data_IF_021145096106
#
_entry.id   IF_021145096106
#
_cell.length_a   1.000
_cell.length_b   1.000
_cell.length_c   1.000
_cell.angle_alpha   90.00
_cell.angle_beta   90.00
_cell.angle_gamma   90.00
#
_symmetry.space_group_name_H-M   'P 1'
#
loop_
_entity.id
_entity.type
_entity.pdbx_description
1 polymer ?
#
# COMPACT_ATOMS: atom_id res chain seq x y z
N UNK A 1 6.13 25.50 12.48
CA UNK A 1 6.20 24.41 12.49
C UNK A 1 6.53 23.79 11.74
N UNK A 2 8.01 23.80 11.28
CA UNK A 2 8.30 22.84 9.48
C UNK A 2 8.58 21.73 10.08
N UNK A 3 7.83 20.83 9.48
CA UNK A 3 7.97 19.28 9.87
C UNK A 3 9.19 18.97 8.71
N UNK A 4 10.14 18.79 9.33
CA UNK A 4 11.87 18.66 8.56
C UNK A 4 12.04 17.16 7.99
N UNK A 5 12.20 17.10 6.66
CA UNK A 5 12.66 15.89 7.01
C UNK A 5 13.96 15.77 6.83
N UNK A 6 14.59 14.44 7.48
CA UNK A 6 16.69 15.18 8.16
C UNK A 6 16.60 14.94 6.66
N UNK A 7 17.61 15.80 6.37
CA UNK A 7 18.77 14.79 5.63
C UNK A 7 19.60 13.42 5.65
N UNK A 8 19.87 12.75 4.76
CA UNK A 8 20.13 11.39 4.75
C UNK A 8 21.45 11.72 5.14
N UNK A 9 22.03 11.51 6.12
CA UNK A 9 23.93 10.84 6.49
C UNK A 9 24.23 11.14 4.76
N UNK A 10 25.28 12.38 4.89
CA UNK A 10 26.17 12.61 3.97
C UNK A 10 26.93 11.43 3.82
N UNK A 11 27.31 10.87 2.67
CA UNK A 11 28.20 9.86 2.21
C UNK A 11 28.56 10.67 1.47
N UNK A 12 30.33 10.86 2.11
CA UNK A 12 30.71 12.00 0.70
C UNK A 12 31.14 11.27 -0.15
N UNK A 13 31.02 11.44 -1.43
CA UNK A 13 30.91 10.98 -2.56
C UNK A 13 31.34 12.35 -3.58
N UNK A 14 32.89 11.87 -3.90
CA UNK A 14 32.86 12.94 -5.19
C UNK A 14 32.27 13.50 -6.37
N UNK A 15 32.31 14.64 -6.51
CA UNK A 15 32.04 15.15 -7.78
C UNK A 15 32.16 14.00 -9.00
N UNK A 16 31.17 13.08 -9.58
CA UNK A 16 31.77 12.11 -10.95
C UNK A 16 30.52 13.10 -12.10
N UNK A 17 31.29 13.54 -12.61
CA UNK A 17 30.70 14.36 -14.10
C UNK A 17 29.44 13.39 -14.75
N UNK A 18 28.68 14.76 -15.09
CA UNK A 18 27.50 14.38 -15.68
C UNK A 18 27.37 13.13 -16.86
N UNK A 19 28.24 12.78 -17.34
CA UNK A 19 28.20 11.49 -18.44
C UNK A 19 28.65 10.25 -17.63
N UNK A 20 28.60 9.84 -16.19
CA UNK A 20 28.89 8.52 -16.14
C UNK A 20 27.79 8.16 -15.06
N UNK A 21 26.83 9.23 -15.20
CA UNK A 21 25.87 8.81 -14.55
C UNK A 21 24.68 8.20 -15.27
N UNK A 22 24.46 8.30 -16.88
CA UNK A 22 23.94 7.71 -17.65
C UNK A 22 24.39 6.42 -17.98
N UNK A 23 25.81 5.97 -17.91
CA UNK A 23 26.52 4.56 -18.20
C UNK A 23 26.15 3.95 -17.09
N UNK A 24 26.05 4.48 -15.58
CA UNK A 24 26.13 3.65 -14.78
C UNK A 24 24.72 3.28 -14.50
N UNK A 25 23.20 4.09 -15.14
CA UNK A 25 21.83 3.61 -14.47
C UNK A 25 21.67 2.58 -15.95
N UNK A 26 22.44 2.37 -17.17
CA UNK A 26 22.41 1.47 -17.85
C UNK A 26 23.10 0.08 -17.31
N UNK A 27 23.90 0.04 -16.79
CA UNK A 27 24.68 -1.20 -16.11
C UNK A 27 23.85 -1.54 -14.93
N UNK A 28 22.96 -0.84 -14.47
CA UNK A 28 22.36 -0.97 -12.90
C UNK A 28 21.27 -1.61 -13.26
N UNK A 29 20.74 -1.36 -14.59
CA UNK A 29 19.54 -1.72 -15.23
C UNK A 29 19.78 -3.40 -15.94
N UNK A 30 20.56 -3.88 -16.35
CA UNK A 30 20.73 -5.07 -16.83
C UNK A 30 21.52 -5.93 -15.86
N UNK A 31 21.70 -5.76 -14.99
CA UNK A 31 21.88 -6.41 -13.49
C UNK A 31 20.95 -6.52 -12.59
N UNK A 32 19.66 -6.18 -13.02
CA UNK A 32 18.66 -6.25 -12.08
C UNK A 32 17.57 -7.11 -12.83
N UNK A 33 17.78 -7.33 -14.43
CA UNK A 33 16.74 -7.75 -15.09
C UNK A 33 17.17 -9.37 -15.48
N UNK A 34 17.86 -10.19 -14.27
CA UNK A 34 17.93 -11.41 -14.30
C UNK A 34 16.66 -11.74 -14.29
N UNK A 35 15.99 -12.70 -14.84
CA UNK A 35 15.00 -13.83 -14.88
C UNK A 35 15.03 -14.60 -13.34
N UNK A 36 14.79 -14.65 -12.50
CA UNK A 36 15.55 -15.31 -10.90
C UNK A 36 14.62 -16.14 -11.25
N UNK A 37 14.47 -17.42 -11.18
CA UNK A 37 13.57 -18.47 -11.23
C UNK A 37 12.73 -17.84 -9.69
N UNK A 38 11.23 -18.74 -10.37
CA UNK A 38 10.22 -18.54 -9.21
C UNK A 38 10.63 -19.53 -8.27
N UNK A 39 10.43 -18.72 -6.64
CA UNK A 39 10.44 -19.41 -4.94
C UNK A 39 9.58 -19.87 -5.36
N UNK A 40 9.89 -21.57 -4.83
CA UNK A 40 8.38 -22.31 -4.03
C UNK A 40 8.07 -21.14 -3.21
N UNK A 41 6.01 -21.89 -3.24
CA UNK A 41 5.74 -20.95 -1.87
C UNK A 41 6.17 -21.97 -0.70
N UNK A 42 6.27 -21.11 0.68
CA UNK A 42 6.69 -21.44 2.02
C UNK A 42 5.16 -21.88 2.52
N UNK A 43 4.65 -22.84 2.58
CA UNK A 43 3.03 -23.37 2.82
C UNK A 43 2.96 -22.90 4.37
N UNK A 44 1.91 -21.69 4.95
CA UNK A 44 1.71 -21.91 5.97
C UNK A 44 0.31 -23.75 6.24
N UNK A 45 0.81 -24.26 7.07
CA UNK A 45 0.48 -25.61 7.33
C UNK A 45 -0.54 -25.14 8.49
N UNK A 46 -2.04 -25.60 8.27
CA UNK A 46 -3.14 -25.66 9.11
C UNK A 46 -3.42 -26.75 9.65
N UNK A 47 -3.66 -26.91 11.28
CA UNK A 47 -3.79 -28.09 11.49
C UNK A 47 -5.46 -28.36 11.97
N UNK A 48 -6.00 -27.12 11.95
CA UNK A 48 -7.18 -27.35 12.48
C UNK A 48 -8.56 -27.51 11.38
N UNK A 49 -9.29 -29.04 11.44
CA UNK A 49 -10.63 -28.99 10.71
C UNK A 49 -11.39 -28.36 10.64
N UNK A 50 -11.93 -27.24 11.62
CA UNK A 50 -13.16 -26.62 11.52
C UNK A 50 -12.22 -25.21 10.84
N UNK A 51 -13.94 -24.68 9.91
CA UNK A 51 -13.39 -23.32 9.42
C UNK A 51 -12.97 -21.96 10.50
N UNK A 52 -13.70 -22.16 11.45
CA UNK A 52 -12.73 -20.72 12.65
C UNK A 52 -12.12 -21.16 13.09
N UNK A 53 -11.27 -22.45 13.66
CA UNK A 53 -10.38 -22.99 14.14
C UNK A 53 -9.37 -22.55 13.27
N UNK A 54 -9.41 -23.06 11.82
CA UNK A 54 -8.47 -22.39 10.48
C UNK A 54 -8.36 -20.74 10.77
N UNK A 55 -9.16 -20.38 10.61
CA UNK A 55 -8.88 -18.70 11.22
C UNK A 55 -8.18 -18.05 11.74
N UNK A 56 -8.14 -19.00 13.35
CA UNK A 56 -7.97 -18.69 14.44
C UNK A 56 -5.97 -19.00 14.26
N UNK A 57 -6.00 -19.54 14.04
CA UNK A 57 -4.29 -20.67 13.99
C UNK A 57 -3.81 -19.82 12.61
N UNK A 58 -4.61 -19.59 11.59
CA UNK A 58 -4.14 -18.34 10.61
C UNK A 58 -3.66 -16.75 11.15
N UNK A 59 -4.39 -16.58 12.05
CA UNK A 59 -4.48 -15.16 12.78
C UNK A 59 -3.57 -15.23 13.30
N UNK A 60 -3.10 -16.53 14.46
CA UNK A 60 -1.98 -16.45 15.57
C UNK A 60 -0.60 -16.24 14.79
N UNK A 61 -0.75 -17.30 13.69
CA UNK A 61 0.66 -17.16 12.68
C UNK A 61 1.51 -15.92 12.10
N UNK A 62 0.16 -14.94 11.28
CA UNK A 62 0.21 -13.93 10.74
C UNK A 62 0.90 -12.60 11.85
N UNK A 63 -0.20 -13.37 13.81
CA UNK A 63 0.33 -12.15 14.44
C UNK A 63 2.06 -12.39 14.50
N UNK A 64 2.33 -13.47 14.94
CA UNK A 64 3.95 -14.37 15.05
C UNK A 64 4.87 -13.40 13.88
N UNK A 65 3.96 -13.39 12.50
CA UNK A 65 5.18 -12.58 11.46
C UNK A 65 5.00 -11.52 11.37
N UNK A 66 4.41 -10.65 11.36
CA UNK A 66 3.96 -9.11 12.35
C UNK A 66 5.62 -8.82 12.78
N UNK A 67 5.56 -9.85 14.34
CA UNK A 67 6.41 -9.28 14.85
C UNK A 67 7.88 -9.72 14.53
N UNK A 68 8.22 -10.71 13.74
CA UNK A 68 9.16 -10.81 12.50
C UNK A 68 9.46 -10.04 11.69
N UNK A 69 8.45 -8.93 11.49
CA UNK A 69 8.56 -8.08 10.12
C UNK A 69 9.73 -7.42 9.89
N UNK A 70 9.91 -6.49 11.14
CA UNK A 70 10.91 -4.94 11.64
C UNK A 70 12.26 -5.49 11.51
N UNK A 71 12.55 -6.17 10.70
CA UNK A 71 14.25 -6.32 10.06
C UNK A 71 14.10 -5.58 8.72
N UNK A 72 15.50 -4.54 8.51
CA UNK A 72 15.93 -4.37 7.33
C UNK A 72 15.01 -4.69 6.16
N UNK A 73 15.32 -5.90 5.90
CA UNK A 73 15.56 -6.86 4.80
C UNK A 73 13.76 -7.49 4.43
N UNK A 74 13.56 -7.81 5.32
CA UNK A 74 11.87 -8.39 5.49
C UNK A 74 11.26 -7.24 5.63
N UNK A 75 11.27 -6.02 6.08
CA UNK A 75 10.55 -4.83 5.87
C UNK A 75 10.30 -4.18 4.51
N UNK A 76 12.09 -4.37 3.65
CA UNK A 76 11.71 -4.25 2.36
C UNK A 76 10.95 -4.84 1.27
N UNK A 77 11.25 -6.49 1.68
CA UNK A 77 10.54 -7.21 0.73
C UNK A 77 8.98 -7.21 1.08
N UNK A 78 8.26 -6.71 2.29
CA UNK A 78 7.05 -6.53 2.51
C UNK A 78 6.33 -5.42 1.67
N UNK A 79 7.33 -4.56 1.73
CA UNK A 79 7.07 -3.18 1.37
C UNK A 79 6.72 -3.30 -0.34
N UNK A 80 7.56 -4.17 -0.71
CA UNK A 80 7.52 -4.45 -2.46
C UNK A 80 6.29 -5.08 -2.54
N UNK A 81 6.06 -6.37 -1.68
CA UNK A 81 4.59 -7.12 -2.64
C UNK A 81 3.58 -5.85 -1.44
N UNK A 82 3.71 -4.62 -0.72
CA UNK A 82 2.03 -4.25 -0.54
C UNK A 82 2.30 -3.26 -2.06
N UNK A 83 3.31 -2.49 -2.59
CA UNK A 83 3.08 -2.40 -3.72
C UNK A 83 2.78 -2.70 -4.94
N UNK A 84 2.80 -4.23 -4.92
CA UNK A 84 1.86 -5.08 -5.81
C UNK A 84 0.83 -5.13 -5.58
N UNK A 85 -0.11 -5.48 -4.42
CA UNK A 85 -0.93 -5.97 -3.81
C UNK A 85 -1.53 -4.61 -3.04
N UNK A 86 -1.37 -3.47 -2.93
CA UNK A 86 -1.52 -2.20 -2.46
C UNK A 86 -3.62 -2.36 -2.53
N UNK A 87 -4.02 -3.04 -2.86
CA UNK A 87 -5.68 -3.20 -2.66
C UNK A 87 -6.23 -4.64 -1.86
N UNK A 88 -5.33 -5.32 -1.35
CA UNK A 88 -5.33 -5.98 -0.67
C UNK A 88 -5.13 -5.49 0.65
N UNK A 89 -5.97 -6.12 1.71
CA UNK A 89 -5.76 -6.11 3.35
C UNK A 89 -4.50 -5.68 3.52
N UNK A 90 -4.00 -5.56 4.61
CA UNK A 90 -2.13 -5.09 4.93
C UNK A 90 -1.93 -6.93 5.56
N UNK A 91 -3.09 -7.59 6.27
CA UNK A 91 -3.26 -8.97 6.84
C UNK A 91 -2.77 -9.83 5.64
N UNK A 92 -3.71 -9.87 4.38
CA UNK A 92 -2.94 -10.50 3.63
C UNK A 92 -1.70 -10.25 2.52
N UNK A 93 -1.34 -9.12 2.42
CA UNK A 93 -0.06 -8.50 1.86
C UNK A 93 0.88 -9.15 3.17
N UNK A 94 0.79 -9.03 4.27
CA UNK A 94 1.41 -9.89 5.44
C UNK A 94 2.03 -11.45 5.24
N UNK A 95 0.84 -11.91 5.24
CA UNK A 95 0.35 -13.50 4.63
C UNK A 95 1.41 -13.60 3.19
N UNK A 96 0.79 -13.33 2.22
CA UNK A 96 1.44 -13.49 0.69
C UNK A 96 2.92 -13.43 1.12
N UNK A 97 4.00 -12.13 1.87
CA UNK A 97 4.58 -12.01 1.91
C UNK A 97 5.62 -13.33 2.62
N UNK A 98 5.06 -13.90 3.56
CA UNK A 98 5.66 -14.95 4.48
C UNK A 98 5.65 -16.07 3.54
N UNK A 99 4.87 -16.43 2.61
CA UNK A 99 4.38 -17.37 1.93
C UNK A 99 5.46 -17.54 0.72
N UNK A 100 5.20 -16.60 -0.24
CA UNK A 100 5.65 -16.41 -1.56
C UNK A 100 5.73 -14.59 -1.86
N UNK A 101 6.94 -14.14 -1.17
CA UNK A 101 7.39 -12.75 -0.98
C UNK A 101 7.92 -12.03 -2.78
N UNK A 102 8.05 -13.31 -3.83
CA UNK A 102 8.03 -12.82 -5.33
C UNK A 102 6.42 -13.04 -6.40
N UNK A 103 5.98 -13.15 -5.58
CA UNK A 103 4.08 -13.32 -6.25
C UNK A 103 4.05 -12.19 -6.67
N UNK A 104 3.59 -11.94 -8.18
CA UNK A 104 3.18 -10.92 -9.03
C UNK A 104 1.52 -11.10 -9.13
N UNK A 105 1.15 -11.93 -9.43
CA UNK A 105 -0.61 -11.92 -9.63
C UNK A 105 -1.10 -12.90 -9.19
N UNK A 106 -2.74 -12.88 -8.07
CA UNK A 106 -3.11 -14.21 -7.40
C UNK A 106 -4.17 -13.97 -8.03
N UNK A 107 -4.59 -15.75 -7.84
CA UNK A 107 -6.01 -16.05 -8.19
C UNK A 107 -6.33 -17.11 -7.31
N UNK A 108 -7.94 -17.67 -7.30
CA UNK A 108 -7.96 -18.35 -7.05
C UNK A 108 -8.16 -19.69 -8.00
N UNK A 109 -7.84 -20.61 -7.53
CA UNK A 109 -7.99 -21.79 -8.64
C UNK A 109 -8.77 -21.98 -9.20
N UNK A 110 -10.12 -21.69 -9.32
CA UNK A 110 -11.27 -22.02 -10.37
C UNK A 110 -11.45 -20.72 -11.49
N UNK A 111 -10.53 -19.40 -10.66
CA UNK A 111 -10.81 -17.95 -11.39
C UNK A 111 -9.34 -18.39 -12.65
N UNK A 112 -8.19 -18.96 -11.87
CA UNK A 112 -7.43 -18.97 -12.86
C UNK A 112 -8.18 -20.42 -14.50
N UNK A 113 -8.69 -21.33 -14.02
CA UNK A 113 -9.09 -21.78 -15.57
C UNK A 113 -10.30 -21.43 -15.96
N UNK A 114 -11.05 -20.37 -15.11
CA UNK A 114 -12.46 -20.03 -15.75
C UNK A 114 -12.15 -18.76 -16.50
N UNK A 115 -11.07 -17.98 -15.80
CA UNK A 115 -11.19 -16.44 -16.23
C UNK A 115 -10.48 -15.59 -17.10
N UNK A 116 -9.17 -16.61 -16.56
CA UNK A 116 -7.61 -16.60 -16.89
C UNK A 116 -7.11 -17.61 -18.77
N UNK A 117 -8.23 -19.03 -18.75
CA UNK A 117 -7.73 -20.15 -19.62
C UNK A 117 -6.31 -20.26 -19.06
N UNK A 118 -5.98 -20.39 -17.56
CA UNK A 118 -4.90 -20.75 -17.01
C UNK A 118 -5.29 -22.10 -16.16
N UNK A 119 -3.97 -23.06 -15.96
CA UNK A 119 -4.58 -23.90 -15.20
C UNK A 119 -3.42 -23.86 -13.95
N UNK A 120 -3.95 -24.35 -12.80
CA UNK A 120 -2.47 -24.86 -11.24
C UNK A 120 -1.67 -25.96 -11.74
N UNK A 121 -0.80 -25.39 -11.83
CA UNK A 121 0.48 -27.02 -12.27
C UNK A 121 0.56 -28.15 -11.38
N UNK A 122 -0.08 -29.16 -11.28
CA UNK A 122 0.38 -30.55 -10.22
C UNK A 122 1.37 -30.51 -9.52
N UNK A 123 1.10 -30.49 -7.96
CA UNK A 123 1.86 -30.16 -6.86
C UNK A 123 2.21 -28.67 -6.35
N UNK A 124 2.01 -28.03 -6.85
CA UNK A 124 1.70 -26.72 -6.96
C UNK A 124 1.22 -26.39 -5.08
N UNK A 125 1.53 -25.51 -4.22
CA UNK A 125 0.95 -25.22 -2.96
C UNK A 125 0.34 -23.91 -2.71
N UNK A 126 -0.54 -24.04 -2.34
CA UNK A 126 -1.44 -22.47 -2.55
C UNK A 126 -1.15 -21.35 -1.08
N UNK A 127 -1.24 -19.93 -1.75
CA UNK A 127 -0.65 -19.18 -0.72
C UNK A 127 -2.24 -18.68 0.10
N UNK A 128 -2.04 -19.13 1.24
CA UNK A 128 -3.28 -18.85 2.64
C UNK A 128 -3.71 -17.39 2.73
N UNK A 129 -4.92 -17.13 2.24
CA UNK A 129 -5.11 -15.51 2.57
C UNK A 129 -6.92 -15.81 3.53
N UNK A 130 -7.27 -14.61 3.61
CA UNK A 130 -8.60 -14.29 4.76
C UNK A 130 -9.08 -13.82 3.73
N UNK A 131 -10.54 -14.29 2.92
CA UNK A 131 -11.51 -13.71 2.42
C UNK A 131 -12.84 -13.83 3.08
N UNK A 132 -13.47 -12.55 2.78
CA UNK A 132 -14.93 -12.70 3.15
C UNK A 132 -15.54 -13.69 2.82
N UNK A 133 -16.76 -14.55 3.58
CA UNK A 133 -17.33 -15.16 4.01
C UNK A 133 -18.83 -14.77 4.46
N UNK A 134 -19.33 -14.04 3.80
CA UNK A 134 -20.94 -13.26 4.87
C UNK A 134 -21.64 -14.68 4.51
N UNK A 135 -22.06 -14.64 5.84
CA UNK A 135 -23.92 -15.13 5.51
C UNK A 135 -24.99 -14.97 5.90
N UNK A 136 -26.07 -15.58 5.65
CA UNK A 136 -27.35 -14.41 6.15
C UNK A 136 -28.10 -15.48 7.25
N UNK A 137 -28.43 -14.75 8.11
CA UNK A 137 -29.73 -15.24 8.79
C UNK A 137 -30.36 -14.29 9.04
N UNK A 138 -31.92 -15.63 9.56
CA UNK A 138 -32.88 -14.83 9.38
C UNK A 138 -33.62 -14.25 10.93
N UNK A 139 -33.94 -12.99 11.40
CA UNK A 139 -33.80 -12.73 12.67
C UNK A 139 -34.46 -11.83 12.86
N UNK A 140 -36.21 -12.53 14.09
CA UNK A 140 -37.07 -11.88 14.47
C UNK A 140 -36.99 -10.07 14.67
N UNK A 141 -37.09 -9.43 14.47
CA UNK A 141 -37.08 -8.32 14.48
C UNK A 141 -38.47 -7.24 14.97
N UNK A 142 -38.59 -6.30 15.80
CA UNK A 142 -39.99 -5.60 16.17
C UNK A 142 -40.12 -5.32 14.91
N UNK A 143 -41.29 -5.08 14.28
CA UNK A 143 -41.69 -4.46 12.89
C UNK A 143 -41.87 -2.81 13.57
N UNK A 144 -41.17 -1.77 12.97
CA UNK A 144 -41.13 0.04 13.22
C UNK A 144 -41.88 0.65 12.37
N UNK A 145 -42.88 1.46 13.08
CA UNK A 145 -43.68 2.10 12.37
C UNK A 145 -42.50 3.32 11.54
N UNK A 146 -42.12 3.35 10.22
CA UNK A 146 -41.49 4.32 9.41
C UNK A 146 -42.21 5.96 9.95
N UNK A 147 -42.86 6.47 10.45
CA UNK A 147 -43.59 8.01 10.39
C UNK A 147 -43.21 8.09 12.07
N UNK A 148 -43.51 6.87 13.06
CA UNK A 148 -43.31 6.88 14.29
C UNK A 148 -41.94 6.55 15.15
N UNK A 149 -41.44 6.00 14.57
CA UNK A 149 -40.36 5.45 15.00
C UNK A 149 -40.14 4.35 16.14
N UNK A 150 -41.26 4.25 16.30
CA UNK A 150 -41.91 3.13 17.22
C UNK A 150 -42.29 1.87 17.00
N UNK A 151 -41.85 1.11 17.82
CA UNK A 151 -42.94 -0.29 17.40
C UNK A 151 -44.30 -0.31 17.50
N UNK A 152 -44.15 -1.42 16.14
CA UNK A 152 -45.96 -1.55 16.18
C UNK A 152 -46.87 -2.43 17.19
N UNK A 153 -47.94 -2.49 17.59
CA UNK A 153 -48.42 -2.85 18.46
C UNK A 153 -49.81 -3.72 18.07
N UNK A 154 -49.51 -5.20 18.14
CA UNK A 154 -50.47 -6.38 17.28
C UNK A 154 -51.57 -5.79 18.81
N UNK A 155 -52.83 -6.73 18.18
CA UNK A 155 -54.14 -6.38 18.82
C UNK A 155 -54.18 -7.29 20.21
N UNK A 156 -52.90 -8.10 20.29
CA UNK A 156 -52.76 -8.33 21.67
C UNK A 156 -52.31 -7.67 22.39
N UNK A 157 -52.00 -6.46 22.48
CA UNK A 157 -51.04 -5.65 22.86
C UNK A 157 -49.67 -6.26 22.83
N UNK A 158 -48.93 -6.62 22.07
CA UNK A 158 -47.28 -7.53 21.87
C UNK A 158 -47.26 -6.52 20.45
N UNK A 159 -45.57 -6.42 20.58
CA UNK A 159 -45.13 -5.87 19.46
C UNK A 159 -45.33 -6.44 18.50
N UNK A 160 -45.63 -6.66 17.02
CA UNK A 160 -45.70 -7.30 15.96
C UNK A 160 -44.17 -7.12 15.57
N UNK A 161 -43.59 -8.72 15.65
CA UNK A 161 -41.96 -9.24 14.87
C UNK A 161 -42.38 -9.94 13.29
N UNK A 162 -41.60 -9.13 12.46
CA UNK A 162 -41.11 -9.33 11.25
C UNK A 162 -39.48 -10.12 11.42
N UNK A 163 -39.92 -11.67 10.18
CA UNK A 163 -38.65 -11.76 9.73
C UNK A 163 -37.76 -11.53 8.99
N UNK A 164 -36.74 -10.64 9.68
CA UNK A 164 -35.76 -10.03 8.73
C UNK A 164 -34.54 -10.73 8.46
N UNK A 165 -34.01 -10.74 6.94
CA UNK A 165 -32.77 -11.12 6.58
C UNK A 165 -31.66 -10.01 6.57
N UNK A 166 -30.48 -10.87 7.92
CA UNK A 166 -29.41 -10.53 7.98
C UNK A 166 -28.34 -10.77 7.56
N UNK A 167 -27.31 -10.07 7.00
CA UNK A 167 -25.95 -10.45 6.56
C UNK A 167 -25.34 -10.21 7.65
N UNK A 168 -24.54 -11.00 7.76
CA UNK A 168 -23.28 -11.18 9.29
C UNK A 168 -21.91 -11.58 8.24
N UNK A 169 -21.09 -10.47 8.72
CA UNK A 169 -19.74 -10.43 8.31
C UNK A 169 -19.00 -11.80 8.91
N UNK A 170 -18.68 -12.48 8.54
CA UNK A 170 -17.62 -13.42 8.01
C UNK A 170 -16.31 -13.77 7.73
N UNK A 171 -15.21 -14.37 7.92
CA UNK A 171 -14.12 -14.47 7.10
C UNK A 171 -13.75 -16.14 7.13
N UNK A 172 -12.70 -16.42 5.93
CA UNK A 172 -12.45 -17.45 6.06
C UNK A 172 -11.05 -17.63 5.25
N UNK A 173 -10.27 -18.56 5.53
CA UNK A 173 -8.88 -19.54 4.85
C UNK A 173 -9.12 -19.72 3.59
N UNK A 174 -8.79 -18.78 3.00
CA UNK A 174 -9.02 -19.55 1.16
C UNK A 174 -7.54 -19.55 0.08
N UNK A 175 -7.01 -20.91 -0.41
CA UNK A 175 -6.20 -20.74 -0.67
C UNK A 175 -6.00 -19.75 -2.36
N UNK A 176 -5.42 -19.58 -2.55
CA UNK A 176 -4.97 -18.68 -3.98
C UNK A 176 -3.18 -19.39 -4.61
N UNK A 177 -3.36 -18.78 -5.70
CA UNK A 177 -2.15 -19.14 -6.61
C UNK A 177 -1.61 -18.28 -7.41
N UNK A 178 -0.31 -17.89 -7.26
CA UNK A 178 0.15 -16.68 -8.46
C UNK A 178 1.08 -17.46 -9.68
N UNK A 179 0.50 -16.77 -10.53
CA UNK A 179 0.95 -16.97 -12.19
C UNK A 179 1.81 -17.70 -12.41
N UNK A 180 2.98 -17.77 -11.72
CA UNK A 180 4.46 -18.55 -11.62
C UNK A 180 4.33 -19.96 -11.43
N UNK A 181 3.09 -20.12 -10.40
CA UNK A 181 2.22 -21.77 -10.41
C UNK A 181 1.42 -22.44 -11.62
N UNK A 182 1.06 -21.56 -12.25
CA UNK A 182 -0.04 -21.59 -13.73
C UNK A 182 1.21 -21.88 -15.23
N UNK A 183 0.23 -22.51 -15.80
CA UNK A 183 0.37 -22.57 -17.27
C UNK A 183 -1.08 -22.36 -18.06
N UNK A 184 -0.72 -22.32 -19.18
CA UNK A 184 -1.71 -21.96 -19.98
C UNK A 184 -1.58 -20.58 -20.65
N UNK A 185 -2.75 -20.12 -21.62
CA UNK A 185 -2.88 -19.08 -22.24
C UNK A 185 -1.99 -17.72 -21.75
N UNK A 186 -1.21 -16.66 -22.53
CA UNK A 186 -0.42 -16.24 -22.17
C UNK A 186 -1.55 -14.86 -21.59
N UNK A 187 -1.14 -14.12 -20.57
CA UNK A 187 -1.63 -12.60 -20.00
C UNK A 187 -1.30 -11.53 -20.82
N UNK A 188 -2.08 -10.77 -21.14
CA UNK A 188 -1.61 -9.63 -21.72
C UNK A 188 -0.60 -9.16 -20.85
N UNK A 189 0.34 -8.30 -21.03
CA UNK A 189 0.88 -7.39 -20.01
C UNK A 189 -0.26 -6.24 -19.63
N UNK A 190 -0.01 -6.54 -18.24
CA UNK A 190 -0.61 -5.18 -17.62
C UNK A 190 0.49 -4.36 -17.10
N UNK A 191 0.69 -3.63 -18.42
CA UNK A 191 1.67 -2.28 -18.41
C UNK A 191 1.18 -1.53 -16.92
N UNK A 192 2.35 -1.65 -16.27
CA UNK A 192 2.43 -0.81 -15.22
C UNK A 192 2.85 0.61 -16.09
N UNK A 193 2.14 1.66 -15.83
CA UNK A 193 2.90 2.91 -16.13
C UNK A 193 4.40 3.11 -15.53
N UNK A 194 5.19 2.16 -15.96
CA UNK A 194 6.93 2.41 -15.41
C UNK A 194 7.57 3.73 -15.99
N UNK A 195 7.67 4.76 -15.36
CA UNK A 195 8.48 5.45 -15.32
C UNK A 195 10.21 5.42 -15.80
N UNK A 196 10.08 5.04 -17.20
CA UNK A 196 11.34 4.51 -17.68
C UNK A 196 12.17 5.79 -19.04
N UNK A 197 12.55 7.01 -17.73
CA UNK A 197 13.52 7.48 -18.40
C UNK A 197 12.78 8.49 -19.28
N UNK A 198 11.90 9.09 -19.90
CA UNK A 198 10.90 9.81 -20.84
C UNK A 198 11.21 11.04 -19.94
N UNK A 199 11.25 12.53 -20.22
CA UNK A 199 10.89 13.32 -19.91
C UNK A 199 9.50 14.10 -19.80
N UNK A 200 9.48 13.36 -20.89
CA UNK A 200 7.61 13.66 -21.12
C UNK A 200 6.53 13.04 -20.06
N UNK A 201 6.81 11.64 -19.99
CA UNK A 201 6.74 10.79 -18.76
C UNK A 201 6.57 11.37 -17.42
N UNK A 202 7.80 12.37 -17.11
CA UNK A 202 8.39 12.79 -15.74
C UNK A 202 7.24 13.88 -15.76
N UNK A 203 7.44 14.49 -16.67
CA UNK A 203 5.92 15.76 -16.57
C UNK A 203 4.69 15.15 -16.23
N UNK A 204 4.05 14.13 -17.18
CA UNK A 204 3.07 14.02 -16.73
C UNK A 204 2.65 13.31 -15.23
N UNK A 205 4.07 12.72 -15.10
CA UNK A 205 4.06 11.80 -14.01
C UNK A 205 3.98 13.17 -12.68
N UNK A 206 4.39 14.04 -12.78
CA UNK A 206 4.57 15.13 -12.07
C UNK A 206 3.50 16.13 -11.84
N UNK A 207 2.27 16.12 -13.08
CA UNK A 207 1.11 17.05 -13.25
C UNK A 207 -0.03 15.79 -12.14
N UNK A 208 0.51 14.61 -12.51
CA UNK A 208 -0.33 13.45 -11.67
C UNK A 208 -0.28 13.47 -10.10
N UNK A 209 1.08 14.30 -9.92
CA UNK A 209 1.09 13.86 -8.26
C UNK A 209 0.73 14.91 -7.83
N UNK A 210 0.86 16.34 -8.22
CA UNK A 210 0.12 17.65 -7.62
C UNK A 210 -1.41 17.44 -7.74
N UNK A 211 -1.80 16.88 -8.89
CA UNK A 211 -3.61 16.76 -8.52
C UNK A 211 -3.72 15.84 -7.96
N UNK A 212 -3.43 14.53 -6.96
CA UNK A 212 -2.92 13.66 -6.07
C UNK A 212 -2.54 14.58 -4.80
N UNK A 213 -2.38 15.67 -4.43
CA UNK A 213 -1.27 16.03 -3.64
C UNK A 213 -2.63 17.00 -2.72
N UNK A 214 -2.76 16.61 -1.42
CA UNK A 214 -4.23 17.33 -0.48
C UNK A 214 -3.70 18.86 -0.58
N UNK A 215 -2.71 19.15 -0.94
CA UNK A 215 -2.43 20.67 -0.68
C UNK A 215 -1.72 21.01 -2.14
N UNK A 216 -1.40 22.21 -2.40
CA UNK A 216 -0.41 23.02 -3.62
C UNK A 216 0.92 22.18 -3.46
N UNK A 217 1.66 22.23 -4.37
CA UNK A 217 3.24 21.99 -4.33
C UNK A 217 4.20 23.08 -5.42
N UNK A 218 5.21 23.71 -4.51
CA UNK A 218 6.04 24.97 -5.08
C UNK A 218 7.35 24.05 -5.07
N UNK A 219 8.42 24.99 -6.07
CA UNK A 219 9.80 25.25 -5.61
C UNK A 219 10.39 25.81 -5.18
N UNK A 220 11.08 25.53 -3.99
CA UNK A 220 12.33 27.02 -3.72
C UNK A 220 13.63 26.62 -3.26
N UNK A 221 14.05 27.28 -3.05
CA UNK A 221 15.67 27.30 -2.34
C UNK A 221 16.06 26.93 -1.37
N UNK A 222 15.75 25.49 -0.78
CA UNK A 222 15.49 25.51 0.13
C UNK A 222 17.36 25.20 1.06
N UNK A 223 17.89 26.10 1.80
CA UNK A 223 18.76 25.86 2.47
C UNK A 223 18.85 25.02 3.95
N UNK A 224 20.22 24.86 4.31
CA UNK A 224 20.43 23.54 4.91
C UNK A 224 20.31 21.61 4.82
N UNK A 225 20.25 21.71 3.47
CA UNK A 225 20.25 20.77 2.47
C UNK A 225 19.38 19.78 2.84
N UNK A 226 18.19 20.64 3.03
CA UNK A 226 16.78 19.70 2.89
C UNK A 226 15.99 19.41 1.50
N UNK A 227 15.47 18.09 0.89
CA UNK A 227 15.37 18.17 -0.15
C UNK A 227 14.03 18.87 -0.33
N UNK A 228 12.79 18.59 0.83
CA UNK A 228 11.53 19.37 0.62
C UNK A 228 11.01 19.66 2.30
N UNK A 229 10.08 19.55 2.41
CA UNK A 229 8.90 19.75 3.38
C UNK A 229 7.63 20.25 3.30
N UNK A 230 6.75 19.90 4.31
CA UNK A 230 5.71 20.02 4.40
C UNK A 230 5.39 20.83 5.42
N UNK A 231 4.57 22.51 4.94
CA UNK A 231 4.20 23.50 6.00
C UNK A 231 3.12 23.25 6.76
N UNK A 232 2.61 23.31 7.57
CA UNK A 232 1.79 22.86 8.59
C UNK A 232 1.02 24.09 8.32
N UNK A 233 1.38 25.35 8.66
CA UNK A 233 0.44 27.14 8.86
C UNK A 233 -0.27 26.95 7.53
N UNK A 234 0.66 26.72 7.02
CA UNK A 234 0.33 27.38 5.10
C UNK A 234 -0.20 26.39 4.29
N UNK A 235 -0.26 24.74 4.92
CA UNK A 235 -0.89 23.92 4.08
C UNK A 235 -0.22 23.90 2.57
N UNK A 236 1.08 23.49 2.22
CA UNK A 236 1.54 24.18 0.90
C UNK A 236 2.97 22.63 1.44
N UNK A 237 3.27 22.03 0.23
CA UNK A 237 4.78 21.36 0.10
C UNK A 237 5.48 22.26 -0.87
N UNK A 238 7.07 22.26 0.31
CA UNK A 238 7.88 23.29 -0.80
C UNK A 238 8.68 21.81 -1.03
N UNK A 239 9.40 22.07 -2.35
CA UNK A 239 10.49 20.73 -2.92
C UNK A 239 11.70 21.86 -3.18
N UNK A 240 12.96 21.67 -2.95
CA UNK A 240 14.44 22.55 -3.44
C UNK A 240 14.30 22.14 -4.73
N UNK A 241 15.01 23.15 -5.13
CA UNK A 241 14.96 23.37 -6.75
C UNK A 241 16.13 22.68 -7.18
N UNK A 242 16.45 22.19 -8.73
CA UNK A 242 18.05 21.85 -9.32
C UNK A 242 18.13 20.48 -8.83
N UNK A 243 17.11 19.42 -7.74
CA UNK A 243 17.57 18.42 -7.88
C UNK A 243 16.76 17.25 -9.18
N UNK A 244 17.61 16.31 -9.18
CA UNK A 244 17.13 15.42 -10.51
C UNK A 244 15.73 15.36 -10.69
N UNK A 245 15.43 14.54 -11.55
CA UNK A 245 13.94 14.34 -12.09
C UNK A 245 13.49 13.56 -10.38
N UNK A 246 14.06 12.04 -10.84
CA UNK A 246 13.81 11.34 -9.76
C UNK A 246 14.00 11.66 -8.09
N UNK A 247 14.72 12.19 -7.55
CA UNK A 247 14.93 12.77 -6.45
C UNK A 247 13.80 13.94 -6.09
N UNK A 248 13.22 15.10 -7.06
CA UNK A 248 12.49 15.77 -7.38
C UNK A 248 10.73 14.04 -6.70
N UNK A 249 10.71 13.38 -7.63
CA UNK A 249 9.62 12.94 -7.45
C UNK A 249 9.58 11.88 -6.01
N UNK A 250 10.78 11.60 -5.76
CA UNK A 250 10.83 10.81 -4.45
C UNK A 250 10.53 11.50 -3.05
N UNK A 251 10.95 13.14 -3.09
CA UNK A 251 10.57 14.10 -2.11
C UNK A 251 9.18 14.72 -2.15
N UNK A 252 8.60 14.61 -3.25
CA UNK A 252 6.69 15.30 -3.74
C UNK A 252 6.28 13.69 -3.16
N UNK A 253 6.46 12.62 -3.26
CA UNK A 253 5.75 11.41 -2.67
C UNK A 253 5.60 11.24 -1.25
N UNK A 254 6.84 11.84 -0.63
CA UNK A 254 7.12 11.59 0.54
C UNK A 254 6.49 12.68 1.61
N UNK A 255 6.34 14.04 0.80
CA UNK A 255 5.73 15.13 1.63
C UNK A 255 4.15 15.10 1.12
N UNK A 256 3.84 14.39 0.07
CA UNK A 256 2.24 14.50 0.06
C UNK A 256 2.20 13.02 1.16
N UNK A 257 2.74 12.01 1.79
CA UNK A 257 2.26 11.18 2.45
C UNK A 257 2.65 11.93 4.03
N UNK A 258 3.32 12.93 4.37
CA UNK A 258 3.09 13.69 5.48
C UNK A 258 1.97 14.78 5.05
N UNK A 259 1.67 15.03 4.23
CA UNK A 259 0.28 16.36 3.92
C UNK A 259 -1.17 15.30 4.05
N UNK A 260 -0.99 13.91 3.89
CA UNK A 260 -2.32 13.02 3.73
C UNK A 260 -2.13 12.50 5.31
N UNK A 261 -1.27 12.13 6.25
CA UNK A 261 -1.72 11.48 7.34
C UNK A 261 -0.96 12.01 8.62
N UNK A 262 -0.15 13.20 8.73
CA UNK A 262 0.89 13.96 9.36
C UNK A 262 -0.21 15.49 9.70
N UNK A 263 -0.93 15.45 8.91
CA UNK A 263 -2.07 16.78 9.43
C UNK A 263 -2.41 17.27 10.14
N UNK A 264 -2.47 18.46 10.85
CA UNK A 264 -3.05 18.78 12.33
C UNK A 264 -3.69 20.26 11.79
N UNK A 265 -5.07 19.91 12.43
CA UNK A 265 -5.73 21.52 12.35
C UNK A 265 -4.97 22.39 13.72
N UNK A 266 -4.51 23.34 13.54
CA UNK A 266 -3.77 23.99 14.38
C UNK A 266 -4.59 25.18 15.36
N UNK A 267 -5.87 25.00 14.48
CA UNK A 267 -7.43 26.17 14.80
C UNK A 267 -8.07 24.95 16.23
N UNK A 268 -7.71 23.94 16.19
CA UNK A 268 -8.87 22.71 16.61
C UNK A 268 -8.23 23.12 18.28
N UNK A 269 -9.40 23.01 19.11
CA UNK A 269 -8.49 23.04 20.57
C UNK A 269 -7.36 22.26 21.25
N UNK A 270 -6.67 22.17 21.60
CA UNK A 270 -5.71 21.63 22.22
C UNK A 270 -5.88 19.93 22.17
N UNK A 271 -7.13 19.73 22.91
CA UNK A 271 -7.33 18.68 23.15
C UNK A 271 -8.48 17.59 22.30
N UNK A 272 -8.50 18.44 21.23
CA UNK A 272 -9.17 18.15 20.20
C UNK A 272 -8.20 17.70 19.04
N UNK A 273 -6.91 18.40 19.27
CA UNK A 273 -5.82 17.97 18.07
C UNK A 273 -5.51 16.73 18.07
N UNK A 274 -5.51 15.69 17.31
CA UNK A 274 -5.40 14.17 17.12
C UNK A 274 -4.23 13.81 17.96
N UNK A 275 -4.15 12.76 18.79
CA UNK A 275 -3.07 12.11 19.67
C UNK A 275 -1.80 12.54 18.66
N UNK A 276 -0.92 13.03 19.42
CA UNK A 276 0.51 13.01 18.53
C UNK A 276 1.30 11.99 18.22
N UNK A 277 1.15 11.37 17.51
CA UNK A 277 2.18 10.00 16.71
C UNK A 277 3.33 10.73 16.98
N UNK A 278 4.20 10.13 17.52
CA UNK A 278 5.79 10.79 17.76
C UNK A 278 6.20 10.78 16.37
N UNK A 279 7.11 12.03 16.04
CA UNK A 279 7.99 11.80 15.32
C UNK A 279 8.64 10.52 14.34
N UNK A 280 9.25 9.59 14.93
CA UNK A 280 9.48 8.59 14.42
C UNK A 280 9.01 8.21 13.92
N UNK A 281 7.78 7.87 14.56
CA UNK A 281 6.60 6.84 13.57
C UNK A 281 5.92 7.72 12.67
N UNK A 282 5.78 8.80 12.38
CA UNK A 282 5.18 9.73 11.02
C UNK A 282 6.44 9.37 9.96
N UNK A 283 7.86 9.72 10.30
CA UNK A 283 8.97 9.40 9.42
C UNK A 283 8.89 7.74 8.83
N UNK A 284 8.89 6.71 9.87
CA UNK A 284 9.06 5.46 9.08
C UNK A 284 7.28 5.15 8.22
N UNK A 285 6.31 6.18 8.53
CA UNK A 285 4.72 5.71 7.79
C UNK A 285 5.41 6.33 6.13
N UNK A 286 5.83 7.94 6.67
CA UNK A 286 5.94 8.53 5.37
C UNK A 286 6.73 7.52 4.62
N UNK A 287 8.00 7.76 4.98
CA UNK A 287 9.10 6.58 4.10
C UNK A 287 8.68 5.24 3.80
N UNK A 288 8.08 4.81 4.59
CA UNK A 288 7.35 3.60 3.77
C UNK A 288 6.71 3.84 2.90
N UNK A 289 5.42 4.82 2.49
CA UNK A 289 4.31 4.93 1.75
C UNK A 289 5.36 5.08 0.85
N UNK A 290 6.27 6.32 0.74
CA UNK A 290 7.16 6.65 -0.93
C UNK A 290 7.50 5.83 -1.29
N UNK A 291 8.37 4.66 -0.27
CA UNK A 291 9.06 3.48 -0.87
C UNK A 291 8.27 2.42 -1.70
N UNK A 292 7.17 2.30 -1.07
CA UNK A 292 5.98 1.49 -1.47
C UNK A 292 5.09 2.30 -2.79
N UNK A 293 5.15 3.60 -3.03
CA UNK A 293 4.83 3.97 -4.14
C UNK A 293 5.72 4.29 -5.19
N UNK A 294 6.88 4.35 -4.90
CA UNK A 294 8.20 4.03 -5.70
C UNK A 294 8.39 2.67 -6.52
N UNK A 295 8.29 2.28 -6.04
CA UNK A 295 8.62 0.73 -6.38
C UNK A 295 7.32 0.23 -6.79
N UNK A 296 6.42 0.65 -6.96
CA UNK A 296 4.83 0.31 -7.63
C UNK A 296 5.53 1.12 -9.08
N UNK A 297 6.07 2.20 -9.12
CA UNK A 297 6.08 3.05 -10.77
C UNK A 297 7.58 2.39 -11.12
N UNK A 298 8.23 1.29 -10.42
CA UNK A 298 9.22 1.37 -11.34
C UNK A 298 10.60 1.96 -10.88
N UNK A 299 10.55 3.21 -10.15
CA UNK A 299 11.67 4.37 -9.57
C UNK A 299 12.89 3.52 -8.31
N UNK A 300 13.55 4.15 -8.76
CA UNK A 300 15.04 3.91 -8.24
C UNK A 300 14.63 3.85 -6.69
N UNK A 301 14.61 2.80 -5.91
CA UNK A 301 14.78 2.69 -4.42
C UNK A 301 16.34 2.50 -3.89
N UNK A 302 16.96 2.11 -4.44
CA UNK A 302 18.49 1.39 -4.23
C UNK A 302 19.11 2.47 -2.97
N UNK A 303 19.19 3.67 -2.80
CA UNK A 303 19.06 4.74 -1.55
C UNK A 303 18.32 4.50 -0.55
N UNK A 304 16.89 3.81 -0.03
CA UNK A 304 16.04 3.60 0.71
C UNK A 304 16.70 2.71 1.76
N UNK A 305 16.76 2.89 3.10
CA UNK A 305 17.08 2.08 4.25
C UNK A 305 16.46 2.10 5.57
N UNK A 306 16.09 1.08 6.09
CA UNK A 306 15.23 0.62 6.75
C UNK A 306 15.54 0.22 7.96
N UNK A 307 17.31 0.28 8.13
CA UNK A 307 18.02 -0.23 9.27
C UNK A 307 17.32 0.33 10.74
N UNK A 308 16.86 1.30 10.62
CA UNK A 308 16.04 1.94 12.02
C UNK A 308 14.80 1.28 12.28
N UNK A 309 14.14 0.51 11.05
CA UNK A 309 12.70 0.19 11.92
C UNK A 309 12.70 -1.18 12.58
N UNK A 310 13.55 -1.85 12.98
CA UNK A 310 13.88 -2.84 14.50
C UNK A 310 14.21 -1.93 15.57
N UNK A 311 14.17 -0.59 15.46
CA UNK A 311 14.75 -0.26 17.14
C UNK A 311 12.99 0.66 17.08
N UNK A 312 12.56 1.54 16.31
CA UNK A 312 11.59 1.94 16.15
C UNK A 312 10.97 0.82 16.83
N UNK A 313 9.96 -0.27 16.19
CA UNK A 313 9.46 -1.09 16.61
C UNK A 313 9.39 -1.88 17.69
N UNK A 314 10.86 -1.71 18.28
CA UNK A 314 11.08 -2.02 20.06
C UNK A 314 10.51 -1.66 21.28
N UNK A 315 9.57 -2.54 21.81
CA UNK A 315 9.13 -1.94 23.13
C UNK A 315 7.69 -1.62 22.95
N UNK A 316 7.07 -1.71 21.46
CA UNK A 316 6.04 -0.55 20.65
C UNK A 316 4.60 -2.12 20.79
N UNK A 317 3.98 -1.56 20.99
CA UNK A 317 2.35 -2.91 21.28
C UNK A 317 2.19 -3.41 20.03
N UNK A 318 2.07 -4.56 19.77
CA UNK A 318 1.51 -5.13 18.37
C UNK A 318 0.00 -4.72 17.83
N UNK A 319 -0.78 -3.60 18.46
CA UNK A 319 -1.69 -3.07 17.81
C UNK A 319 -1.04 -1.86 17.78
N UNK A 320 -0.17 -1.24 18.39
CA UNK A 320 0.31 0.18 17.68
C UNK A 320 1.08 -0.27 16.28
N UNK A 321 2.01 -1.52 16.20
CA UNK A 321 2.26 -1.80 15.02
C UNK A 321 1.10 -2.30 13.56
N UNK A 322 -0.01 -2.89 13.77
CA UNK A 322 -0.69 -2.89 13.21
C UNK A 322 -1.19 -2.08 12.50
N UNK A 323 -1.49 -0.65 13.72
CA UNK A 323 -2.25 0.53 13.14
C UNK A 323 -1.36 1.21 12.33
N UNK A 324 -0.31 1.38 12.31
CA UNK A 324 1.04 2.02 11.05
C UNK A 324 1.15 1.02 9.61
N UNK A 325 0.95 -0.54 10.34
CA UNK A 325 1.11 -1.22 8.62
C UNK A 325 -0.13 -0.71 7.93
N UNK A 326 -1.54 -0.83 8.53
CA UNK A 326 -2.78 -0.66 7.89
C UNK A 326 -2.76 1.16 7.13
N UNK A 327 -2.27 2.14 7.97
CA UNK A 327 -2.05 3.47 7.87
C UNK A 327 -1.04 3.58 6.45
N UNK A 328 0.13 2.49 6.58
CA UNK A 328 0.85 2.57 5.34
C UNK A 328 0.36 1.99 3.83
N UNK A 329 -0.36 0.94 4.30
CA UNK A 329 -1.19 0.29 3.16
C UNK A 329 -2.39 1.37 2.52
N UNK A 330 -2.81 1.58 3.30
CA UNK A 330 -4.32 2.66 3.16
C UNK A 330 -3.74 4.27 2.26
N UNK A 331 -2.57 4.54 2.62
CA UNK A 331 -1.59 5.64 1.81
C UNK A 331 -1.86 5.43 0.61
N UNK A 332 -0.53 4.50 0.73
CA UNK A 332 0.00 3.73 -0.55
C UNK A 332 -1.26 3.26 -1.34
N UNK A 333 -1.98 2.96 -1.59
CA UNK A 333 -3.16 2.79 -2.20
C UNK A 333 -4.03 3.44 -2.72
N UNK A 334 -4.29 5.09 -1.57
CA UNK A 334 -4.82 5.93 -1.72
C UNK A 334 -4.39 6.41 -3.04
N UNK A 335 -2.73 6.89 -2.81
CA UNK A 335 -2.16 7.55 -3.56
C UNK A 335 -1.72 7.03 -5.14
N UNK A 336 -1.57 5.46 -5.14
CA UNK A 336 -1.10 5.17 -6.02
C UNK A 336 -2.62 5.13 -7.20
N UNK A 337 -3.79 4.55 -6.59
CA UNK A 337 -4.88 4.84 -7.13
C UNK A 337 -5.47 5.77 -8.03
N UNK A 338 -4.96 7.33 -7.00
CA UNK A 338 -5.16 8.61 -7.26
C UNK A 338 -4.57 8.90 -8.31
N UNK A 339 -3.19 8.37 -8.48
CA UNK A 339 -1.96 8.76 -9.72
C UNK A 339 -2.26 8.16 -11.00
N UNK A 340 -3.14 7.02 -11.00
CA UNK A 340 -3.22 5.96 -11.97
C UNK A 340 -4.74 6.85 -12.47
N UNK A 341 -6.09 7.16 -11.91
CA UNK A 341 -6.93 8.25 -12.34
C UNK A 341 -6.05 9.47 -13.01
N UNK A 342 -5.32 9.86 -12.66
CA UNK A 342 -5.07 11.22 -12.81
C UNK A 342 -4.15 11.32 -14.08
N UNK A 343 -3.13 10.33 -14.03
CA UNK A 343 -2.32 9.86 -15.48
C UNK A 343 -3.52 9.35 -16.46
N UNK A 344 -4.58 8.61 -16.35
CA UNK A 344 -5.89 8.14 -17.10
C UNK A 344 -6.46 9.31 -18.00
N UNK A 345 -6.70 10.75 -17.07
CA UNK A 345 -7.12 11.73 -17.38
C UNK A 345 -6.28 12.70 -17.98
N UNK A 346 -4.93 12.33 -18.24
CA UNK A 346 -3.93 13.37 -18.86
C UNK A 346 -4.10 12.74 -20.36
N UNK A 347 -3.74 11.43 -20.32
CA UNK A 347 -3.63 10.48 -21.76
C UNK A 347 -5.24 10.72 -22.54
N UNK A 348 -6.35 10.92 -21.96
CA UNK A 348 -7.43 11.24 -22.50
C UNK A 348 -7.45 13.12 -23.35
N UNK A 349 -7.00 13.90 -22.37
CA UNK A 349 -6.85 15.04 -22.66
C UNK A 349 -5.99 14.92 -24.31
N UNK A 350 -4.87 14.52 -23.87
CA UNK A 350 -4.34 14.27 -24.89
C UNK A 350 -4.24 13.83 -26.17
N UNK A 351 -4.81 12.84 -26.41
CA UNK A 351 -5.42 11.95 -27.49
C UNK A 351 -7.23 13.21 -27.59
N UNK A 352 -7.40 14.28 -27.12
CA UNK A 352 -8.82 14.85 -27.87
C UNK A 352 -7.90 16.33 -28.40
N UNK A 353 -6.59 16.42 -28.50
CA UNK A 353 -6.05 17.41 -28.41
C UNK A 353 -5.12 17.20 -30.39
N UNK A 354 -5.06 15.63 -29.94
CA UNK A 354 -4.77 15.19 -31.58
C UNK A 354 -5.68 15.05 -32.40
N UNK A 355 -7.23 15.02 -32.27
CA UNK A 355 -8.14 14.61 -32.84
C UNK A 355 -8.70 15.86 -33.76
#
# INVERSE_FOLDING_TARGET
YRVMSFPQPDRGGQDKTFMDAAATEQTARTAAEQPQEPHPVIPIVLTAGKPAEKLKEITDRLEQGITELFDSERYKEYLKVMSKFHNYSFRNTVLIAMQKPDASLLAGFSAWKNNFERNVMRGQKGIKIIAPSPYKIKQEMQKIDPHTQKPIIGKDGKPVTEEKEITIPAYKVVSVFDVSQTEGKELPDIAVDELTGDVDRYKDFFAALEKTSPVPIAFENIEGGSHGYYHLEDKRIAINEGMSELQTLKTAIHEIAHAKLHDIDLNAPKDEQQPHIDRRTREVEAESVAYTVCQHYGLDTSDYSFGYVAGWSSGRELSELKSSLETIRSAAAEIINSIDENLAELQKAQDKEQT
#
